data_IF_717854032011
#
_entry.id   IF_717854032011
#
_cell.length_a   1.000
_cell.length_b   1.000
_cell.length_c   1.000
_cell.angle_alpha   90.00
_cell.angle_beta   90.00
_cell.angle_gamma   90.00
#
_symmetry.space_group_name_H-M   'P 1'
#
loop_
_entity.id
_entity.type
_entity.pdbx_description
1 polymer ?
#
# COMPACT_ATOMS: atom_id res chain seq x y z
N UNK A 1 -12.87 2.91 -9.24
CA UNK A 1 -12.74 3.20 -10.67
C UNK A 1 -14.21 3.07 -11.04
N UNK A 2 -14.61 4.14 -11.74
CA UNK A 2 -16.21 4.72 -12.23
C UNK A 2 -16.43 4.71 -14.25
N UNK A 3 -17.06 3.77 -14.47
CA UNK A 3 -18.01 2.96 -15.59
C UNK A 3 -19.20 4.17 -15.72
N UNK A 4 -19.50 4.61 -17.32
CA UNK A 4 -20.70 4.44 -17.61
C UNK A 4 -22.32 3.76 -18.47
N UNK A 5 -23.26 4.52 -18.17
CA UNK A 5 -24.59 3.61 -19.22
C UNK A 5 -24.31 2.67 -20.21
N UNK A 6 -23.41 3.00 -20.80
CA UNK A 6 -22.66 2.09 -21.99
C UNK A 6 -21.93 1.07 -21.60
N UNK A 7 -21.53 1.05 -20.22
CA UNK A 7 -20.52 0.07 -19.60
C UNK A 7 -18.84 0.25 -19.96
N UNK A 8 -18.51 1.24 -20.65
CA UNK A 8 -17.26 1.94 -21.08
C UNK A 8 -16.90 2.74 -19.69
N UNK A 9 -15.53 2.71 -19.19
CA UNK A 9 -15.14 3.19 -18.40
C UNK A 9 -14.71 4.54 -18.84
N UNK A 10 -15.40 5.38 -18.33
CA UNK A 10 -15.52 7.04 -17.87
C UNK A 10 -14.57 7.88 -18.31
N UNK A 11 -13.63 7.86 -19.68
CA UNK A 11 -12.84 8.95 -20.07
C UNK A 11 -13.47 10.70 -20.35
N UNK A 12 -14.56 10.84 -19.76
CA UNK A 12 -15.04 12.31 -20.04
C UNK A 12 -14.90 12.63 -18.84
N UNK A 13 -14.04 14.20 -19.33
CA UNK A 13 -14.40 15.29 -17.85
C UNK A 13 -16.03 15.63 -17.27
N UNK A 14 -16.57 14.25 -16.72
CA UNK A 14 -17.58 15.04 -15.93
C UNK A 14 -16.87 15.27 -14.71
N UNK A 15 -17.17 16.62 -14.31
CA UNK A 15 -16.45 16.56 -13.15
C UNK A 15 -16.98 16.29 -12.28
N UNK A 16 -16.11 15.98 -10.75
CA UNK A 16 -16.77 15.23 -9.78
C UNK A 16 -15.62 14.33 -9.37
N UNK A 17 -14.73 14.56 -9.24
CA UNK A 17 -13.49 14.29 -8.25
C UNK A 17 -14.37 12.78 -7.30
N UNK A 18 -13.61 11.77 -7.10
CA UNK A 18 -14.00 10.71 -6.00
C UNK A 18 -14.66 9.20 -6.70
N UNK A 19 -14.25 8.59 -5.89
CA UNK A 19 -14.23 6.57 -6.29
C UNK A 19 -15.32 5.98 -5.78
N UNK A 20 -16.23 6.17 -6.72
CA UNK A 20 -17.54 5.56 -6.24
C UNK A 20 -17.08 4.33 -6.04
N UNK A 21 -16.02 3.09 -5.89
CA UNK A 21 -15.42 2.19 -6.08
C UNK A 21 -14.59 2.09 -4.62
N UNK A 22 -14.15 2.86 -3.85
CA UNK A 22 -12.99 2.42 -2.72
C UNK A 22 -14.27 2.40 -1.37
N UNK A 23 -15.45 1.74 -1.40
CA UNK A 23 -16.65 1.87 -0.80
C UNK A 23 -17.10 0.61 -1.24
N UNK A 24 -17.03 -0.61 -1.75
CA UNK A 24 -17.57 -1.97 -2.41
C UNK A 24 -16.53 -3.10 -1.89
N UNK A 25 -17.00 -3.10 -0.75
CA UNK A 25 -16.98 -4.83 -0.57
C UNK A 25 -18.41 -5.17 -0.91
N UNK A 26 -18.40 -6.37 -1.34
CA UNK A 26 -20.12 -6.69 -2.03
C UNK A 26 -20.85 -7.10 -0.89
N UNK A 27 -20.81 -7.33 0.45
CA UNK A 27 -21.02 -7.28 1.42
C UNK A 27 -22.16 -5.96 2.77
N UNK A 28 -21.76 -4.83 1.81
CA UNK A 28 -22.45 -3.78 2.53
C UNK A 28 -22.93 -2.52 1.70
N UNK A 29 -23.61 -3.42 0.38
CA UNK A 29 -24.04 -2.17 -0.94
C UNK A 29 -24.77 -0.81 -0.11
N UNK A 30 -25.84 -0.95 0.66
CA UNK A 30 -26.48 0.55 1.34
C UNK A 30 -25.40 1.40 2.22
N UNK A 31 -24.37 0.77 2.79
CA UNK A 31 -23.11 1.75 3.50
C UNK A 31 -22.72 2.59 1.95
N UNK A 32 -22.36 1.79 1.72
CA UNK A 32 -21.20 2.01 0.44
C UNK A 32 -21.90 3.56 -0.72
N UNK A 33 -23.20 3.45 -0.55
CA UNK A 33 -24.84 4.22 -1.44
C UNK A 33 -23.72 5.55 -0.82
N UNK A 34 -24.32 5.69 0.56
CA UNK A 34 -24.41 6.46 1.10
C UNK A 34 -23.08 7.39 1.37
N UNK A 35 -21.84 6.70 1.86
CA UNK A 35 -20.93 7.14 1.67
C UNK A 35 -20.32 7.78 0.26
N UNK A 36 -20.49 7.53 -1.20
CA UNK A 36 -20.31 7.78 -2.53
C UNK A 36 -20.99 9.26 -2.14
N UNK A 37 -22.31 9.09 -1.75
CA UNK A 37 -23.09 10.37 -2.13
C UNK A 37 -22.21 11.52 -1.06
N UNK A 38 -22.27 11.43 0.24
CA UNK A 38 -21.18 12.09 0.90
C UNK A 38 -19.95 12.52 0.80
N UNK A 39 -19.55 11.55 0.10
CA UNK A 39 -17.69 12.04 0.00
C UNK A 39 -17.59 12.43 -0.86
N UNK A 40 -18.11 11.91 -2.10
CA UNK A 40 -18.05 12.27 -3.46
C UNK A 40 -19.14 13.24 -4.04
N UNK A 41 -19.84 13.17 -4.35
CA UNK A 41 -21.14 13.81 -4.91
C UNK A 41 -21.17 15.07 -4.28
N UNK A 42 -21.76 14.93 -2.75
CA UNK A 42 -21.81 16.41 -1.87
C UNK A 42 -21.36 17.18 -2.24
N UNK A 43 -20.19 17.14 -1.76
CA UNK A 43 -18.58 18.12 -1.92
C UNK A 43 -18.43 18.12 -2.94
N UNK A 44 -18.52 17.25 -4.41
CA UNK A 44 -18.88 17.53 -5.95
C UNK A 44 -19.79 19.13 -6.42
N UNK A 45 -20.86 18.90 -6.14
CA UNK A 45 -22.13 20.49 -5.95
C UNK A 45 -21.64 21.20 -5.24
N UNK A 46 -21.39 20.99 -4.22
CA UNK A 46 -21.04 22.11 -3.17
C UNK A 46 -19.95 23.01 -4.20
N UNK A 47 -18.66 22.52 -4.52
CA UNK A 47 -17.57 22.70 -5.02
C UNK A 47 -17.76 23.54 -6.53
N UNK A 48 -18.26 22.83 -7.15
CA UNK A 48 -18.71 22.69 -8.63
C UNK A 48 -20.06 22.98 -9.09
N UNK A 49 -20.35 22.95 -8.28
CA UNK A 49 -22.38 23.38 -8.58
C UNK A 49 -22.70 22.72 -10.09
N UNK A 50 -23.35 23.33 -10.93
CA UNK A 50 -23.58 23.26 -12.11
C UNK A 50 -22.54 24.00 -13.35
N UNK A 51 -21.65 24.20 -12.63
CA UNK A 51 -20.56 24.98 -13.96
C UNK A 51 -19.28 24.37 -14.19
N UNK A 52 -19.58 24.34 -15.42
CA UNK A 52 -17.80 23.59 -15.84
C UNK A 52 -16.64 24.59 -15.62
N UNK A 53 -15.21 24.09 -15.95
CA UNK A 53 -14.38 24.04 -15.53
C UNK A 53 -13.83 25.32 -14.72
N UNK A 54 -14.38 25.89 -14.82
CA UNK A 54 -14.04 27.87 -14.59
C UNK A 54 -14.40 28.21 -13.22
N UNK A 55 -14.65 27.88 -12.62
CA UNK A 55 -14.74 28.04 -10.80
C UNK A 55 -13.56 27.64 -9.97
N UNK A 56 -13.20 28.58 -9.53
CA UNK A 56 -11.61 28.19 -9.30
C UNK A 56 -12.06 27.52 -7.51
N UNK A 57 -13.15 27.09 -7.23
CA UNK A 57 -13.81 26.13 -6.27
C UNK A 57 -13.79 24.57 -6.47
N UNK A 58 -14.20 24.88 -8.06
CA UNK A 58 -14.23 23.44 -9.16
C UNK A 58 -12.76 22.75 -9.06
N UNK A 59 -12.08 23.78 -9.78
CA UNK A 59 -10.43 23.40 -10.02
C UNK A 59 -9.26 23.33 -8.58
N UNK A 60 -10.23 23.46 -7.71
CA UNK A 60 -9.62 23.30 -6.24
C UNK A 60 -10.39 21.72 -5.92
N UNK A 61 -11.19 21.48 -6.30
CA UNK A 61 -11.98 20.32 -6.00
C UNK A 61 -11.22 19.26 -6.16
N UNK A 62 -11.20 19.56 -8.11
CA UNK A 62 -10.40 18.37 -8.98
C UNK A 62 -9.30 18.12 -8.99
N UNK A 63 -8.29 19.29 -8.66
CA UNK A 63 -6.65 19.05 -8.10
C UNK A 63 -6.74 18.50 -6.98
N UNK A 64 -7.71 18.38 -5.94
CA UNK A 64 -7.19 17.52 -4.36
C UNK A 64 -7.93 16.23 -4.70
N UNK A 65 -8.83 16.01 -5.44
CA UNK A 65 -9.37 14.36 -5.96
C UNK A 65 -9.58 14.58 -7.36
N UNK A 66 -8.55 14.06 -8.29
CA UNK A 66 -8.15 13.97 -9.58
C UNK A 66 -9.00 12.58 -9.95
N UNK A 67 -9.82 12.78 -11.16
CA UNK A 67 -10.58 11.17 -11.55
C UNK A 67 -9.22 10.36 -11.73
N UNK A 68 -9.38 9.61 -11.52
CA UNK A 68 -8.36 7.92 -12.08
C UNK A 68 -8.66 7.82 -13.03
N UNK A 69 -7.83 7.50 -14.24
CA UNK A 69 -7.77 7.20 -15.51
C UNK A 69 -7.50 5.50 -15.17
N UNK A 70 -7.93 4.43 -15.10
CA UNK A 70 -7.64 3.33 -14.93
C UNK A 70 -7.32 2.11 -16.20
N UNK A 71 -6.05 3.19 -16.91
CA UNK A 71 -5.48 2.15 -18.01
C UNK A 71 -4.21 1.86 -17.53
N UNK A 72 -4.40 0.58 -17.53
CA UNK A 72 -2.87 -0.40 -17.41
C UNK A 72 -2.33 -0.82 -15.61
N UNK A 73 -3.54 -0.77 -15.08
CA UNK A 73 -3.47 -0.95 -13.41
C UNK A 73 -3.71 -2.35 -13.59
N UNK A 74 -3.01 -3.09 -13.39
CA UNK A 74 -2.62 -4.72 -13.04
C UNK A 74 -1.45 -4.27 -11.68
N UNK A 75 -2.05 -3.31 -10.58
CA UNK A 75 -1.10 -4.04 -9.43
C UNK A 75 -0.17 -4.84 -9.55
N UNK A 76 1.24 -4.87 -9.08
CA UNK A 76 1.84 -5.93 -8.65
C UNK A 76 1.87 -5.52 -7.04
N UNK A 77 1.29 -6.24 -5.91
CA UNK A 77 1.01 -6.03 -4.89
C UNK A 77 2.81 -6.02 -4.78
N UNK A 78 3.92 -5.71 -4.14
CA UNK A 78 5.14 -5.73 -3.78
C UNK A 78 5.73 -5.00 -3.04
N UNK A 79 6.29 -5.50 -1.88
CA UNK A 79 6.69 -4.96 -0.31
C UNK A 79 7.33 -5.84 0.35
N UNK A 80 7.51 -5.47 1.51
CA UNK A 80 8.54 -5.97 2.85
C UNK A 80 7.14 -6.34 3.72
N UNK A 81 7.46 -7.52 4.58
CA UNK A 81 6.49 -7.61 5.63
C UNK A 81 7.47 -8.46 6.84
N UNK A 82 6.86 -8.27 7.92
CA UNK A 82 7.01 -8.93 9.18
C UNK A 82 8.51 -9.24 9.89
N UNK A 83 9.01 -10.20 9.65
CA UNK A 83 10.79 -10.34 9.90
C UNK A 83 11.37 -10.34 8.45
N UNK A 84 11.40 -9.49 7.72
CA UNK A 84 11.55 -8.86 6.65
C UNK A 84 11.20 -10.54 5.41
N UNK A 85 9.98 -10.97 5.46
CA UNK A 85 9.31 -11.60 3.76
C UNK A 85 9.76 -10.31 2.98
N UNK A 86 10.10 -10.61 2.16
CA UNK A 86 9.75 -9.55 0.47
C UNK A 86 8.87 -10.41 -0.83
N UNK A 87 7.75 -9.97 -1.47
CA UNK A 87 7.55 -10.25 -2.23
C UNK A 87 7.65 -9.16 -3.65
N UNK A 88 8.37 -9.74 -4.82
CA UNK A 88 9.16 -9.41 -5.98
C UNK A 88 8.77 -8.99 -6.84
N UNK A 89 8.27 -8.41 -7.94
CA UNK A 89 7.60 -7.68 -9.39
C UNK A 89 7.39 -9.33 -10.02
N UNK A 90 8.12 -10.24 -9.81
CA UNK A 90 8.23 -11.27 -10.78
C UNK A 90 7.26 -12.20 -10.12
N UNK A 91 6.57 -12.00 -8.83
CA UNK A 91 5.86 -12.84 -7.88
C UNK A 91 6.67 -13.51 -6.75
N UNK A 92 7.87 -13.59 -6.64
CA UNK A 92 8.61 -14.30 -5.72
C UNK A 92 8.64 -13.64 -4.73
N UNK A 93 8.89 -14.89 -3.62
CA UNK A 93 9.34 -14.18 -2.63
C UNK A 93 10.16 -14.88 -1.70
N UNK A 94 10.77 -14.22 -0.80
CA UNK A 94 12.08 -14.47 -0.31
C UNK A 94 12.30 -13.63 0.93
N UNK A 95 12.93 -14.38 2.40
CA UNK A 95 13.44 -14.24 3.75
C UNK A 95 14.74 -12.92 3.53
N UNK A 96 15.02 -11.13 3.88
CA UNK A 96 16.51 -10.95 4.21
C UNK A 96 16.33 -9.99 5.07
N UNK A 97 16.76 -10.70 6.56
CA UNK A 97 17.13 -9.86 7.61
C UNK A 97 18.17 -9.00 8.02
N UNK A 98 18.49 -8.08 7.72
CA UNK A 98 19.71 -7.12 7.46
C UNK A 98 19.04 -6.44 8.47
N UNK A 99 20.47 -5.33 9.67
CA UNK A 99 20.53 -4.45 9.65
C UNK A 99 20.87 -3.29 9.39
N UNK A 100 19.94 -2.27 8.72
CA UNK A 100 20.68 -1.51 8.00
C UNK A 100 19.66 -0.43 7.59
N UNK A 101 20.38 0.77 6.38
CA UNK A 101 19.21 1.18 4.96
C UNK A 101 19.58 0.78 4.20
N UNK A 102 18.83 0.44 3.08
CA UNK A 102 18.59 -0.10 2.29
C UNK A 102 17.98 0.20 1.22
N UNK A 103 18.70 0.02 -0.10
CA UNK A 103 17.61 0.62 -1.49
C UNK A 103 16.59 -1.05 -1.68
N UNK A 104 15.23 -0.51 -1.43
CA UNK A 104 14.27 -1.24 -1.25
C UNK A 104 14.03 -1.47 -2.80
N UNK A 105 13.61 -0.45 -3.43
CA UNK A 105 13.21 -0.38 -4.89
C UNK A 105 13.99 0.70 -5.72
N UNK A 106 14.92 0.95 -6.77
CA UNK A 106 14.37 1.88 -7.59
C UNK A 106 15.12 2.09 -8.96
N UNK A 107 14.61 2.83 -9.60
CA UNK A 107 14.48 2.89 -11.55
C UNK A 107 16.20 3.01 -11.70
N UNK A 108 16.25 2.55 -12.83
CA UNK A 108 17.51 2.62 -13.36
C UNK A 108 17.77 4.14 -13.81
N UNK A 109 17.13 4.82 -13.95
CA UNK A 109 17.36 6.31 -14.70
C UNK A 109 17.41 7.37 -13.49
N UNK A 110 17.20 6.74 -11.98
CA UNK A 110 17.03 7.42 -10.82
C UNK A 110 15.82 8.25 -10.56
N UNK A 111 15.25 8.51 -11.27
CA UNK A 111 13.69 9.59 -11.08
C UNK A 111 12.98 8.66 -10.01
N UNK A 112 13.23 7.44 -9.27
CA UNK A 112 12.58 6.75 -8.40
C UNK A 112 13.32 5.86 -7.83
N UNK A 113 12.82 6.38 -6.31
CA UNK A 113 13.63 5.01 -5.26
C UNK A 113 12.85 5.14 -4.31
N UNK A 114 12.93 4.06 -3.48
CA UNK A 114 12.66 3.83 -2.19
C UNK A 114 13.70 3.34 -1.05
N UNK A 115 13.75 3.76 -0.35
CA UNK A 115 14.81 2.81 0.99
C UNK A 115 14.18 2.63 2.01
N UNK A 116 14.47 1.45 2.76
CA UNK A 116 13.79 1.29 4.26
C UNK A 116 14.98 1.09 4.81
N UNK A 117 14.63 1.22 5.98
CA UNK A 117 15.78 0.88 6.94
C UNK A 117 15.11 -0.44 8.24
N UNK A 118 15.65 -1.66 8.03
CA UNK A 118 15.94 -2.32 8.94
C UNK A 118 16.26 -2.61 10.07
N UNK A 119 15.74 -3.04 11.10
CA UNK A 119 16.48 -2.76 12.67
C UNK A 119 15.65 -4.06 13.36
N UNK A 120 16.58 -4.45 14.55
CA UNK A 120 16.05 -5.70 15.25
C UNK A 120 14.98 -5.24 16.04
N UNK A 121 13.73 -6.39 16.15
CA UNK A 121 12.64 -6.01 16.69
C UNK A 121 12.84 -6.19 18.61
N UNK A 122 12.33 -5.12 19.07
CA UNK A 122 12.88 -4.82 20.52
C UNK A 122 11.47 -5.34 21.24
N UNK A 123 11.04 -6.21 21.77
CA UNK A 123 10.18 -6.65 22.54
C UNK A 123 10.69 -7.18 24.24
N UNK A 124 9.93 -5.78 24.68
CA UNK A 124 10.48 -5.80 26.49
C UNK A 124 9.64 -6.49 27.13
N UNK A 125 8.71 -7.30 26.47
CA UNK A 125 7.81 -8.92 26.55
C UNK A 125 8.39 -10.19 26.56
N UNK A 126 9.42 -10.32 26.25
CA UNK A 126 10.09 -11.48 25.62
C UNK A 126 11.57 -11.69 26.02
N UNK A 127 11.54 -12.91 27.18
CA UNK A 127 13.22 -12.81 27.71
C UNK A 127 14.27 -12.29 26.73
N UNK A 128 15.42 -12.04 26.61
CA UNK A 128 16.51 -11.76 26.06
C UNK A 128 16.81 -12.95 25.83
N UNK A 129 16.97 -14.49 25.94
CA UNK A 129 17.15 -15.20 25.39
C UNK A 129 16.00 -15.93 24.43
N UNK A 130 15.01 -15.04 23.97
CA UNK A 130 13.88 -15.37 23.11
C UNK A 130 13.85 -14.92 21.39
N UNK A 131 14.18 -13.48 21.51
CA UNK A 131 14.49 -12.79 20.01
C UNK A 131 15.64 -13.42 19.50
N UNK A 132 15.93 -14.53 18.41
CA UNK A 132 16.90 -14.96 17.41
C UNK A 132 16.97 -13.89 16.55
N UNK A 133 18.01 -12.98 16.27
CA UNK A 133 18.13 -11.84 15.53
C UNK A 133 17.53 -11.96 14.73
N UNK A 134 16.22 -11.33 14.97
CA UNK A 134 15.13 -10.70 13.60
C UNK A 134 14.63 -9.61 13.71
N UNK A 135 14.55 -9.06 12.20
CA UNK A 135 14.64 -7.72 12.15
C UNK A 135 13.57 -7.37 11.77
N UNK A 136 12.78 -6.13 11.58
CA UNK A 136 11.82 -5.81 10.62
C UNK A 136 11.99 -3.79 9.96
N UNK A 137 11.01 -3.57 9.14
CA UNK A 137 10.84 -2.54 9.20
C UNK A 137 10.41 -1.50 9.85
N UNK A 138 11.65 -0.21 10.28
CA UNK A 138 11.17 0.43 11.26
C UNK A 138 10.80 1.92 10.39
N UNK A 139 11.08 1.84 9.47
CA UNK A 139 10.93 3.21 8.85
C UNK A 139 11.29 3.01 7.27
N UNK A 140 10.81 3.93 6.34
CA UNK A 140 11.17 3.92 4.33
C UNK A 140 10.95 5.39 4.12
N UNK A 141 11.42 5.88 3.26
CA UNK A 141 11.52 7.29 2.50
C UNK A 141 11.49 6.86 0.91
N UNK A 142 10.53 7.45 0.35
CA UNK A 142 10.53 7.71 -0.80
C UNK A 142 10.65 8.71 -1.60
N UNK A 143 11.75 8.76 -2.68
CA UNK A 143 11.88 9.88 -3.89
C UNK A 143 11.10 9.45 -5.47
N UNK A 144 10.13 10.15 -5.45
CA UNK A 144 9.97 10.17 -7.03
C UNK A 144 9.88 11.76 -7.66
N UNK A 145 10.32 11.56 -8.57
CA UNK A 145 10.69 12.75 -9.99
C UNK A 145 9.74 14.03 -9.63
N UNK A 146 10.36 15.46 -9.22
CA UNK A 146 9.31 16.05 -9.38
C UNK A 146 8.56 16.19 -8.34
N UNK A 147 8.48 15.03 -7.77
CA UNK A 147 7.13 14.94 -6.52
C UNK A 147 7.94 15.36 -4.78
N UNK A 148 7.08 16.09 -3.69
CA UNK A 148 7.86 15.75 -2.45
C UNK A 148 8.46 14.42 -1.92
N UNK A 149 9.66 14.15 -1.21
CA UNK A 149 10.10 13.11 -0.82
C UNK A 149 9.25 13.07 0.75
N UNK A 150 8.97 12.02 0.60
CA UNK A 150 8.31 11.04 1.78
C UNK A 150 9.19 10.54 2.95
N UNK A 151 9.74 10.79 4.21
CA UNK A 151 9.73 10.03 5.12
C UNK A 151 8.94 9.80 5.52
N UNK A 152 8.53 7.97 6.64
CA UNK A 152 7.71 7.69 7.67
C UNK A 152 8.44 6.54 8.82
N UNK A 153 8.35 6.64 9.46
CA UNK A 153 9.13 6.65 10.65
C UNK A 153 8.26 6.11 11.95
N UNK A 154 8.85 5.10 12.43
CA UNK A 154 8.04 4.47 13.55
C UNK A 154 8.82 4.28 14.77
N UNK A 155 8.52 4.87 15.56
CA UNK A 155 9.93 4.94 17.07
C UNK A 155 9.04 4.04 17.86
N UNK A 156 9.48 2.76 18.11
CA UNK A 156 8.96 1.70 18.64
C UNK A 156 8.76 1.74 20.00
N UNK A 157 9.70 2.48 20.58
CA UNK A 157 9.40 2.41 21.88
C UNK A 157 8.62 3.31 22.44
N UNK A 158 8.10 4.77 21.23
CA UNK A 158 7.06 5.58 21.87
C UNK A 158 5.32 5.25 21.22
N UNK A 159 5.65 4.16 20.44
CA UNK A 159 5.13 4.08 19.11
C UNK A 159 4.53 5.44 18.67
N UNK A 160 4.93 6.12 18.45
CA UNK A 160 4.93 7.36 17.22
C UNK A 160 4.95 7.12 16.28
N UNK A 161 4.31 7.70 15.57
CA UNK A 161 4.76 8.05 13.74
C UNK A 161 5.17 9.25 13.15
N UNK A 162 6.27 9.45 12.84
CA UNK A 162 6.50 10.70 12.47
C UNK A 162 6.51 10.45 10.65
N UNK A 163 5.69 11.73 10.30
CA UNK A 163 5.65 11.40 8.67
C UNK A 163 6.44 13.06 8.47
N UNK A 164 7.79 13.18 7.17
CA UNK A 164 8.04 14.03 6.61
C UNK A 164 8.31 14.42 5.58
N UNK A 165 7.80 15.26 5.22
CA UNK A 165 7.26 15.79 3.77
C UNK A 165 8.31 16.97 3.10
N UNK A 166 9.35 16.40 2.43
CA UNK A 166 10.66 17.32 2.11
C UNK A 166 11.33 17.90 3.23
N UNK A 167 11.78 16.91 4.38
CA UNK A 167 12.33 17.26 5.70
C UNK A 167 11.71 17.48 6.68
N UNK A 168 10.54 18.33 6.66
CA UNK A 168 9.86 19.12 7.14
C UNK A 168 8.79 17.78 7.68
N UNK A 169 8.73 18.29 9.29
CA UNK A 169 7.69 17.22 10.06
C UNK A 169 6.05 17.33 9.95
N UNK A 170 5.49 16.68 9.75
CA UNK A 170 3.89 16.76 9.90
C UNK A 170 3.54 16.95 10.64
N UNK A 171 2.44 17.75 11.42
CA UNK A 171 1.74 18.09 12.44
C UNK A 171 0.48 17.18 12.12
N UNK A 172 0.06 16.33 13.06
CA UNK A 172 -1.60 15.71 12.88
C UNK A 172 -1.69 14.98 13.83
N UNK A 173 -3.14 14.49 14.61
CA UNK A 173 -3.61 13.96 15.22
C UNK A 173 -3.96 12.98 14.85
N UNK A 174 -4.05 11.37 15.34
CA UNK A 174 -3.92 10.07 14.75
C UNK A 174 -5.56 9.54 15.17
N UNK A 175 -5.67 8.85 14.35
CA UNK A 175 -6.81 7.97 14.44
C UNK A 175 -6.97 7.49 15.58
N UNK A 176 -8.03 7.50 16.88
CA UNK A 176 -8.18 6.12 17.85
C UNK A 176 -9.17 5.36 17.49
N UNK A 177 -8.93 4.41 19.01
CA UNK A 177 -10.39 3.41 18.32
C UNK A 177 -11.82 3.69 18.92
N UNK A 178 -11.65 5.43 19.51
CA UNK A 178 -12.79 6.34 19.49
C UNK A 178 -13.43 7.04 18.44
N UNK A 179 -12.83 7.10 17.47
CA UNK A 179 -13.24 7.47 16.55
C UNK A 179 -13.80 6.53 15.06
N UNK A 180 -14.18 5.80 16.02
CA UNK A 180 -15.36 4.91 14.90
C UNK A 180 -16.23 5.63 13.81
N UNK A 181 -16.43 6.68 13.69
CA UNK A 181 -17.49 7.46 12.68
C UNK A 181 -16.69 7.88 11.73
N UNK A 182 -15.21 8.07 11.50
CA UNK A 182 -14.36 8.53 10.64
C UNK A 182 -13.21 7.26 10.00
N UNK A 183 -14.14 7.20 8.78
CA UNK A 183 -13.49 6.00 8.21
C UNK A 183 -12.19 6.20 7.32
N UNK A 184 -11.43 7.51 7.62
CA UNK A 184 -10.63 7.84 7.18
C UNK A 184 -10.18 9.10 7.68
N UNK A 185 -8.82 9.97 7.87
CA UNK A 185 -8.29 11.33 8.24
C UNK A 185 -7.35 11.50 6.93
N UNK A 186 -7.74 12.89 6.64
CA UNK A 186 -6.54 13.38 5.79
C UNK A 186 -5.22 14.20 6.45
N UNK A 187 -4.00 13.77 6.02
CA UNK A 187 -2.97 14.26 6.74
C UNK A 187 -2.17 15.18 5.95
N UNK A 188 -2.40 15.11 4.68
CA UNK A 188 -1.03 15.69 3.70
C UNK A 188 -1.83 15.77 2.60
N UNK A 189 -2.02 16.83 2.16
CA UNK A 189 -2.06 17.25 0.39
C UNK A 189 -1.24 18.45 0.24
N UNK A 190 -0.63 18.39 -1.09
CA UNK A 190 -0.59 19.41 -2.31
C UNK A 190 -0.64 19.19 -3.41
N UNK A 191 -0.42 20.36 -4.32
CA UNK A 191 -0.82 20.95 -5.51
C UNK A 191 -0.18 19.97 -6.72
N UNK A 192 0.70 19.14 -6.27
CA UNK A 192 1.44 18.16 -6.92
C UNK A 192 0.64 16.80 -6.79
N UNK A 193 -0.47 16.86 -6.28
CA UNK A 193 -1.17 15.25 -5.89
C UNK A 193 -0.51 14.30 -5.29
N UNK A 194 0.56 15.02 -4.06
CA UNK A 194 0.52 13.97 -3.24
C UNK A 194 -0.50 14.04 -2.10
N UNK A 195 -0.47 13.00 -1.81
CA UNK A 195 -2.16 12.57 -0.73
C UNK A 195 -1.56 11.82 0.39
N UNK A 196 -1.39 12.15 2.09
CA UNK A 196 -1.17 11.08 2.69
C UNK A 196 -2.40 11.20 3.35
N UNK A 197 -2.70 10.04 4.08
CA UNK A 197 -3.99 9.55 5.08
C UNK A 197 -3.79 8.51 5.66
N UNK A 198 -4.49 8.48 6.62
CA UNK A 198 -4.41 7.63 7.94
C UNK A 198 -6.07 6.90 7.09
N UNK A 199 -5.73 5.68 6.75
CA UNK A 199 -7.36 4.92 6.26
C UNK A 199 -7.92 4.01 7.52
N UNK A 200 -6.74 3.68 8.64
CA UNK A 200 -7.61 3.25 9.67
C UNK A 200 -6.63 3.60 11.06
N UNK A 201 -7.08 3.43 12.24
CA UNK A 201 -6.16 3.68 13.36
C UNK A 201 -4.82 2.89 13.28
N UNK A 202 -4.62 2.13 12.59
CA UNK A 202 -3.06 1.04 12.13
C UNK A 202 -2.50 1.24 10.62
N UNK A 203 -3.48 2.13 9.54
CA UNK A 203 -3.23 1.44 8.14
C UNK A 203 -3.38 3.16 7.75
N UNK A 204 -1.86 3.80 6.69
CA UNK A 204 -1.81 4.85 6.30
C UNK A 204 -1.48 4.29 4.95
N UNK A 205 -2.15 5.28 3.81
CA UNK A 205 -1.86 5.47 2.50
C UNK A 205 -1.28 6.85 2.22
N UNK A 206 0.28 6.51 1.60
CA UNK A 206 0.68 7.57 0.67
C UNK A 206 0.18 7.39 -0.98
N UNK A 207 -0.49 8.20 -1.64
CA UNK A 207 -0.61 8.20 -2.76
C UNK A 207 -0.17 9.10 -3.91
N UNK A 208 0.57 8.82 -5.13
CA UNK A 208 1.48 10.07 -5.86
C UNK A 208 0.66 10.02 -7.13
N UNK A 209 -0.46 11.00 -7.12
CA UNK A 209 -1.71 11.19 -7.78
C UNK A 209 -1.41 11.45 -9.28
N UNK A 210 -0.37 12.07 -9.90
CA UNK A 210 -0.13 12.10 -11.11
C UNK A 210 0.44 11.00 -11.32
N UNK A 211 1.64 10.43 -11.11
CA UNK A 211 1.83 8.87 -11.22
C UNK A 211 1.12 7.75 -10.97
N UNK A 212 0.22 7.57 -10.37
CA UNK A 212 -0.50 6.74 -10.11
C UNK A 212 -0.10 5.37 -9.04
N UNK A 213 1.01 6.52 -8.22
CA UNK A 213 1.86 4.97 -7.53
C UNK A 213 1.11 5.13 -6.43
N UNK A 214 1.20 3.93 -5.52
CA UNK A 214 0.47 4.22 -4.36
C UNK A 214 1.38 3.50 -3.12
N UNK A 215 1.40 3.79 -2.26
CA UNK A 215 1.74 2.70 -0.76
C UNK A 215 0.28 2.70 -0.16
N UNK A 216 0.87 1.46 0.71
CA UNK A 216 -0.04 1.12 1.90
C UNK A 216 0.72 1.00 3.06
N UNK A 217 0.85 1.33 4.31
CA UNK A 217 1.42 1.68 5.33
C UNK A 217 0.11 0.80 6.78
N UNK A 218 0.90 -0.80 7.40
CA UNK A 218 0.01 -1.15 8.02
C UNK A 218 1.50 -1.43 9.85
N UNK A 219 0.77 -0.26 10.12
CA UNK A 219 1.51 -0.60 11.61
C UNK A 219 0.94 -1.71 12.55
N UNK A 220 2.00 -2.27 12.76
CA UNK A 220 1.92 -3.25 13.57
C UNK A 220 2.38 -2.78 15.37
N UNK A 221 1.20 -2.65 16.27
CA UNK A 221 1.76 -1.82 17.02
C UNK A 221 1.86 -2.92 18.01
N UNK A 222 1.61 -4.31 17.83
CA UNK A 222 2.17 -5.09 18.92
C UNK A 222 3.54 -5.62 18.93
N UNK A 223 4.09 -5.21 17.73
CA UNK A 223 5.55 -5.94 17.41
C UNK A 223 6.54 -4.74 17.55
N UNK A 224 6.08 -3.34 17.07
CA UNK A 224 6.37 -2.20 16.97
C UNK A 224 7.31 -2.02 15.70
N UNK A 225 6.79 -2.47 14.54
CA UNK A 225 7.26 -2.53 12.82
C UNK A 225 5.77 -2.17 12.30
N UNK A 226 6.68 -1.97 10.56
CA UNK A 226 6.12 -1.67 9.82
C UNK A 226 5.55 -2.84 8.42
N UNK A 227 4.55 -3.07 8.23
CA UNK A 227 4.31 -3.48 6.40
C UNK A 227 4.27 -2.38 5.86
N UNK A 228 5.08 -2.64 4.83
CA UNK A 228 4.89 -1.73 3.69
C UNK A 228 4.84 -2.10 2.09
N UNK A 229 3.63 -1.76 1.59
CA UNK A 229 3.14 -2.86 0.34
C UNK A 229 3.37 -1.47 -1.05
N UNK A 230 3.78 -1.54 -1.70
CA UNK A 230 3.75 -0.74 -2.79
C UNK A 230 2.58 -1.26 -4.05
N UNK A 231 1.94 0.00 -4.58
CA UNK A 231 1.24 -0.35 -5.75
C UNK A 231 1.56 0.32 -6.91
N UNK A 232 2.50 -0.20 -7.88
CA UNK A 232 2.72 0.80 -9.24
C UNK A 232 2.42 0.44 -10.79
N UNK A 233 2.07 1.40 -11.25
CA UNK A 233 1.47 1.36 -11.67
C UNK A 233 2.01 0.35 -13.48
N UNK A 234 1.53 -0.26 -14.25
CA UNK A 234 2.11 -1.33 -15.25
C UNK A 234 2.81 0.29 -16.34
N UNK A 235 2.13 1.20 -16.09
CA UNK A 235 2.75 2.16 -17.45
C UNK A 235 4.38 2.49 -16.74
N UNK A 236 4.56 1.86 -16.06
CA UNK A 236 6.06 2.22 -15.21
C UNK A 236 6.96 0.71 -15.59
N UNK A 237 5.75 -0.35 -15.75
CA UNK A 237 7.02 -1.48 -16.48
C UNK A 237 7.54 -1.09 -18.36
N UNK A 238 6.94 -0.47 -18.42
CA UNK A 238 6.86 -0.04 -19.87
C UNK A 238 8.12 0.44 -20.47
N UNK A 239 8.15 1.76 -19.31
CA UNK A 239 8.71 3.02 -19.20
C UNK A 239 10.40 3.19 -18.06
N UNK A 240 10.36 2.48 -17.12
CA UNK A 240 10.97 2.35 -16.65
C UNK A 240 11.61 0.63 -16.47
N UNK A 241 12.75 0.47 -15.54
CA UNK A 241 13.40 -1.19 -15.71
C UNK A 241 14.02 -0.78 -14.05
N UNK A 242 13.41 -1.43 -13.17
CA UNK A 242 13.71 -1.94 -11.50
C UNK A 242 14.51 -2.23 -11.17
N UNK A 243 15.54 -2.17 -10.05
CA UNK A 243 16.28 -2.90 -9.09
C UNK A 243 16.46 -2.46 -8.01
N UNK A 244 16.34 -3.79 -6.66
CA UNK A 244 16.71 -3.00 -5.43
C UNK A 244 16.64 -4.72 -4.66
N UNK A 245 16.22 -4.84 -3.63
CA UNK A 245 15.76 -5.82 -2.57
C UNK A 245 14.11 -6.33 -3.81
N UNK A 246 13.24 -5.45 -3.97
CA UNK A 246 12.31 -6.14 -4.57
C UNK A 246 12.28 -6.77 -5.93
N UNK A 247 13.27 -6.22 -6.98
CA UNK A 247 13.96 -6.64 -8.07
C UNK A 247 12.92 -5.87 -8.96
N UNK A 248 13.22 -6.26 -10.54
CA UNK A 248 12.42 -5.83 -11.24
C UNK A 248 10.97 -6.71 -11.60
N UNK A 249 10.66 -6.57 -12.73
CA UNK A 249 9.43 -7.17 -13.16
C UNK A 249 10.08 -8.58 -14.52
N UNK A 250 11.43 -8.50 -14.61
CA UNK A 250 12.03 -9.71 -14.43
C UNK A 250 12.98 -10.25 -13.69
N UNK A 251 12.52 -10.16 -12.41
CA UNK A 251 13.34 -10.61 -11.31
C UNK A 251 14.56 -10.06 -10.57
N UNK A 252 15.18 -10.91 -9.59
CA UNK A 252 16.08 -9.95 -8.95
C UNK A 252 17.67 -9.80 -9.60
N UNK A 253 18.28 -8.86 -9.13
CA UNK A 253 19.15 -8.56 -10.12
C UNK A 253 20.24 -7.75 -8.96
N UNK A 254 21.77 -8.31 -8.68
CA UNK A 254 22.55 -7.38 -8.25
C UNK A 254 22.74 -6.17 -8.85
N UNK A 255 23.13 -5.13 -7.82
CA UNK A 255 23.50 -3.79 -8.15
C UNK A 255 24.78 -3.68 -9.38
N UNK A 256 25.09 -4.58 -9.37
CA UNK A 256 26.41 -4.41 -10.95
C UNK A 256 24.95 -4.95 -12.49
N UNK A 257 23.97 -4.95 -12.09
CA UNK A 257 22.67 -5.54 -13.53
C UNK A 257 22.42 -6.57 -13.94
N UNK A 258 23.34 -7.88 -13.12
CA UNK A 258 23.43 -9.15 -13.17
C UNK A 258 22.41 -9.95 -12.35
N UNK A 259 21.70 -10.85 -13.05
CA UNK A 259 20.01 -11.98 -12.78
C UNK A 259 21.00 -12.49 -10.93
N UNK A 260 20.26 -12.52 -10.76
CA UNK A 260 20.33 -13.51 -9.03
C UNK A 260 20.30 -14.93 -9.43
N UNK A 261 21.04 -15.89 -9.17
CA UNK A 261 20.68 -16.77 -9.59
C UNK A 261 20.57 -17.77 -8.19
N UNK A 262 20.32 -17.37 -7.02
CA UNK A 262 20.71 -17.73 -6.06
C UNK A 262 19.00 -18.71 -5.60
N UNK A 263 18.94 -19.39 -5.15
CA UNK A 263 17.45 -20.51 -4.41
C UNK A 263 17.03 -19.06 -3.66
N UNK A 264 15.54 -19.16 -3.92
CA UNK A 264 15.04 -18.37 -3.04
C UNK A 264 14.79 -18.41 -1.78
N UNK A 265 14.58 -19.86 -1.24
CA UNK A 265 14.63 -20.57 -0.11
C UNK A 265 15.92 -20.85 0.61
N UNK A 266 16.83 -20.47 -0.12
CA UNK A 266 18.30 -19.86 0.88
C UNK A 266 18.90 -18.80 1.34
N UNK A 267 17.80 -18.17 2.68
CA UNK A 267 17.86 -17.62 3.01
C UNK A 267 19.19 -16.51 3.72
N UNK A 268 20.49 -17.74 3.49
CA UNK A 268 21.77 -17.38 3.80
C UNK A 268 22.38 -16.77 2.22
N UNK A 269 21.99 -17.14 1.61
CA UNK A 269 22.56 -16.84 0.12
C UNK A 269 21.89 -15.38 0.02
N UNK A 270 20.75 -15.23 0.20
CA UNK A 270 19.92 -14.11 0.14
C UNK A 270 20.03 -12.93 0.94
N UNK A 271 20.59 -13.08 2.68
CA UNK A 271 21.32 -12.15 3.03
C UNK A 271 22.34 -11.66 2.67
N UNK A 272 22.88 -12.68 1.63
CA UNK A 272 24.50 -12.20 1.13
C UNK A 272 23.96 -11.18 0.19
N UNK A 273 23.08 -11.38 -0.69
CA UNK A 273 22.71 -10.74 -1.69
C UNK A 273 22.05 -9.13 -1.45
N UNK A 274 21.29 -9.62 -0.52
CA UNK A 274 20.58 -7.70 0.39
C UNK A 274 21.46 -7.17 0.65
N UNK A 275 22.44 -7.11 1.51
CA UNK A 275 23.60 -6.32 1.69
C UNK A 275 24.29 -5.81 0.67
N UNK A 276 24.31 -6.24 -0.54
CA UNK A 276 24.78 -5.69 -1.53
C UNK A 276 23.65 -4.04 -1.90
N UNK A 277 22.91 -4.48 -1.32
CA UNK A 277 21.98 -2.84 -1.61
C UNK A 277 21.73 -2.04 -0.42
N UNK A 278 22.94 -1.96 0.89
CA UNK A 278 22.93 -1.44 1.65
C UNK A 278 23.52 -0.16 1.08
N UNK A 279 22.56 1.20 1.73
CA UNK A 279 23.09 2.77 1.20
C UNK A 279 24.41 2.60 2.08
N UNK A 280 25.03 4.08 1.31
CA UNK A 280 26.19 4.76 1.95
C UNK A 280 25.34 5.91 2.25
N UNK A 281 26.36 6.76 3.55
CA UNK A 281 25.93 8.02 3.56
C UNK A 281 26.24 8.69 2.53
N UNK A 282 26.33 8.76 1.25
CA UNK A 282 26.10 10.29 0.43
C UNK A 282 24.95 9.53 -0.56
N UNK A 283 24.21 7.94 -0.03
CA UNK A 283 23.05 8.04 -1.07
C UNK A 283 22.25 7.63 -0.47
N UNK A 284 21.55 7.94 1.08
CA UNK A 284 20.87 7.91 1.82
C UNK A 284 19.98 9.03 1.90
N UNK A 285 18.73 8.50 1.73
CA UNK A 285 17.94 9.44 1.50
C UNK A 285 17.15 9.98 2.63
N UNK A 286 17.21 9.33 3.96
CA UNK A 286 17.05 9.67 4.96
C UNK A 286 17.14 10.70 5.34
N UNK A 287 16.16 11.65 6.14
CA UNK A 287 16.70 12.69 6.88
C UNK A 287 17.20 12.05 8.63
N UNK A 288 18.21 12.42 9.20
CA UNK A 288 18.62 12.44 10.11
C UNK A 288 18.16 13.64 11.22
N UNK A 289 17.79 13.57 12.17
CA UNK A 289 17.41 14.80 13.26
C UNK A 289 18.97 14.33 14.48
N UNK A 290 18.92 15.81 14.96
CA UNK A 290 19.94 15.74 16.43
C UNK A 290 20.97 14.33 16.76
N UNK A 291 21.80 14.15 16.66
CA UNK A 291 22.99 13.15 17.04
C UNK A 291 22.62 11.91 16.69
N UNK A 292 21.35 11.79 15.12
CA UNK A 292 21.30 10.91 14.87
C UNK A 292 22.10 10.67 13.18
N UNK A 293 22.19 9.97 13.02
CA UNK A 293 23.07 9.54 11.66
C UNK A 293 23.07 8.55 10.69
N UNK A 294 23.33 8.32 9.21
CA UNK A 294 23.18 6.35 8.74
C UNK A 294 24.29 5.75 9.13
N UNK A 295 25.25 6.14 9.60
CA UNK A 295 26.39 4.94 10.17
C UNK A 295 25.76 4.43 11.71
N UNK A 296 24.80 5.02 12.53
CA UNK A 296 23.83 4.88 13.68
C UNK A 296 22.86 3.35 13.58
N UNK A 297 22.93 3.57 12.23
CA UNK A 297 21.60 2.76 12.11
C UNK A 297 22.19 1.77 10.88
N UNK A 298 23.92 1.54 11.04
CA UNK A 298 24.26 0.28 10.17
C UNK A 298 24.95 -0.60 11.71
N UNK A 299 24.72 -1.67 11.02
CA UNK A 299 25.13 -2.93 11.66
C UNK A 299 25.64 -4.14 10.41
N UNK A 300 27.16 -4.08 10.05
CA UNK A 300 27.82 -4.42 9.64
C UNK A 300 28.14 -5.94 10.10
N UNK A 301 27.93 -6.11 11.06
CA UNK A 301 28.42 -7.24 11.92
C UNK A 301 27.35 -8.09 12.53
N UNK A 302 25.84 -7.83 12.13
CA UNK A 302 24.70 -8.20 12.59
C UNK A 302 24.22 -9.55 11.29
N UNK A 303 24.18 -10.56 11.91
CA UNK A 303 23.41 -12.31 11.60
C UNK A 303 22.50 -12.77 11.77
N UNK A 304 21.22 -12.32 11.32
CA UNK A 304 20.38 -13.25 11.74
C UNK A 304 19.96 -14.81 12.08
N UNK A 305 19.08 -15.09 12.55
CA UNK A 305 18.75 -16.27 12.52
C UNK A 305 18.24 -16.84 11.35
N UNK A 306 19.12 -17.56 10.22
CA UNK A 306 18.68 -18.84 8.97
C UNK A 306 17.59 -19.26 9.25
N UNK A 307 17.06 -19.63 8.39
CA UNK A 307 15.15 -20.33 8.77
C UNK A 307 15.77 -21.71 8.83
N UNK A 308 16.92 -22.49 8.17
CA UNK A 308 17.46 -23.77 8.39
C UNK A 308 17.93 -24.23 9.58
N UNK A 309 18.68 -23.41 10.58
CA UNK A 309 19.31 -23.32 11.52
C UNK A 309 17.79 -23.12 12.53
N UNK A 310 17.24 -22.29 12.45
CA UNK A 310 15.86 -22.25 13.16
C UNK A 310 15.04 -23.35 13.09
N UNK A 311 14.87 -24.15 12.07
CA UNK A 311 14.08 -25.31 11.80
C UNK A 311 14.70 -26.60 12.55
N UNK A 312 16.23 -26.05 12.32
CA UNK A 312 16.65 -27.37 13.12
C UNK A 312 17.12 -27.28 14.65
N UNK A 313 17.21 -26.28 15.31
CA UNK A 313 16.87 -26.12 16.41
C UNK A 313 15.68 -25.83 17.33
N UNK A 314 14.33 -26.17 16.02
CA UNK A 314 13.48 -26.47 16.87
C UNK A 314 12.68 -27.71 16.59
N UNK A 315 13.23 -28.53 15.90
CA UNK A 315 12.56 -29.99 15.01
C UNK A 315 11.59 -30.71 15.84
N UNK A 316 12.47 -30.67 17.20
CA UNK A 316 11.72 -32.06 18.11
C UNK A 316 11.12 -31.21 19.11
N UNK A 317 10.63 -29.67 18.95
CA UNK A 317 10.14 -29.34 19.90
C UNK A 317 8.28 -29.19 19.71
N UNK A 318 7.47 -29.19 20.76
CA UNK A 318 6.46 -28.62 20.67
C UNK A 318 5.93 -27.23 20.27
N UNK A 319 7.03 -26.01 20.01
CA UNK A 319 6.73 -25.08 19.44
C UNK A 319 6.91 -25.28 17.67
N UNK A 320 7.36 -26.33 17.33
CA UNK A 320 7.74 -26.63 15.70
C UNK A 320 6.62 -26.96 15.26
N UNK A 321 5.65 -28.32 16.12
CA UNK A 321 4.45 -28.59 16.03
C UNK A 321 3.52 -27.97 15.65
N UNK A 322 2.81 -27.21 16.69
CA UNK A 322 2.10 -25.60 16.71
C UNK A 322 2.29 -25.09 15.51
N UNK A 323 3.78 -24.37 14.82
CA UNK A 323 4.00 -23.79 14.07
C UNK A 323 3.09 -24.28 12.72
N UNK A 324 4.05 -25.55 12.57
CA UNK A 324 4.08 -25.76 11.35
C UNK A 324 2.37 -26.57 11.67
N UNK A 325 1.41 -27.17 12.71
CA UNK A 325 -0.02 -26.77 12.34
C UNK A 325 -0.64 -25.49 12.22
N UNK A 326 -0.21 -24.89 12.55
CA UNK A 326 -0.94 -23.24 11.94
C UNK A 326 -0.96 -22.97 10.51
N UNK A 327 0.34 -22.91 10.32
CA UNK A 327 0.78 -22.41 9.25
C UNK A 327 0.17 -23.46 8.13
N UNK A 328 -0.04 -24.52 8.47
CA UNK A 328 -0.64 -25.84 6.96
C UNK A 328 -1.40 -25.07 6.15
N UNK A 329 -0.80 -25.31 4.89
CA UNK A 329 -1.70 -25.50 3.64
C UNK A 329 -1.43 -23.50 3.25
N UNK A 330 -0.71 -22.96 4.21
CA UNK A 330 -0.51 -21.71 3.85
C UNK A 330 0.31 -22.00 2.11
N UNK A 331 0.52 -20.86 1.15
CA UNK A 331 1.21 -20.80 0.09
C UNK A 331 2.81 -20.04 0.70
N UNK A 332 2.94 -19.59 1.68
CA UNK A 332 4.26 -19.47 2.51
C UNK A 332 4.26 -20.34 3.62
N UNK A 333 3.84 -21.43 4.09
CA UNK A 333 3.66 -22.11 5.19
C UNK A 333 5.65 -22.17 6.00
N UNK A 334 6.72 -21.74 4.95
CA UNK A 334 7.94 -21.71 5.48
C UNK A 334 7.99 -20.33 6.29
N UNK A 335 7.54 -19.34 5.97
CA UNK A 335 7.87 -17.84 5.82
C UNK A 335 6.67 -17.73 7.44
N UNK A 336 5.61 -18.41 7.43
CA UNK A 336 4.64 -18.19 8.58
C UNK A 336 5.51 -19.39 9.95
N UNK A 337 5.98 -20.35 9.55
CA UNK A 337 6.70 -21.05 10.57
C UNK A 337 8.04 -20.31 10.82
N UNK A 338 8.84 -19.84 10.21
CA UNK A 338 9.87 -19.17 10.53
C UNK A 338 9.33 -18.16 11.82
N UNK A 339 8.10 -17.26 11.40
CA UNK A 339 7.83 -16.38 12.20
C UNK A 339 7.92 -16.42 13.65
N UNK A 340 6.97 -17.42 13.50
CA UNK A 340 6.33 -18.07 14.86
C UNK A 340 7.65 -18.84 15.62
N UNK A 341 8.23 -19.76 15.03
CA UNK A 341 9.71 -19.99 15.63
C UNK A 341 10.90 -18.73 15.57
N UNK A 342 10.71 -17.89 15.39
CA UNK A 342 11.75 -16.75 15.74
C UNK A 342 10.69 -16.11 17.09
N UNK A 343 9.47 -15.82 16.96
CA UNK A 343 9.29 -14.50 17.99
C UNK A 343 8.56 -15.44 19.13
N UNK A 344 7.81 -16.38 18.99
CA UNK A 344 7.09 -17.20 19.98
C UNK A 344 5.73 -17.26 20.19
N UNK A 345 5.49 -16.49 19.14
CA UNK A 345 3.71 -15.89 18.54
C UNK A 345 2.81 -16.68 17.82
N UNK A 346 2.24 -17.36 18.45
CA UNK A 346 1.01 -18.14 17.27
C UNK A 346 0.13 -17.12 16.84
N UNK A 347 -0.10 -16.06 17.02
CA UNK A 347 -0.37 -14.85 16.21
C UNK A 347 -0.39 -14.33 15.21
N UNK A 348 1.20 -15.12 15.00
CA UNK A 348 1.50 -14.26 13.58
C UNK A 348 0.80 -15.19 12.14
N UNK A 349 0.16 -16.52 12.84
CA UNK A 349 0.20 -17.43 11.72
C UNK A 349 -1.53 -16.66 11.24
N UNK A 350 -2.39 -15.99 12.17
CA UNK A 350 -3.72 -15.21 11.26
C UNK A 350 -3.29 -14.09 10.71
N UNK A 351 -2.13 -13.47 10.74
CA UNK A 351 -1.32 -12.43 10.08
C UNK A 351 -0.69 -12.86 8.24
N UNK A 352 -0.32 -14.04 8.56
CA UNK A 352 0.10 -14.46 7.47
C UNK A 352 -1.39 -14.71 6.37
N UNK A 353 -2.48 -15.83 7.35
CA UNK A 353 -3.77 -15.88 6.52
C UNK A 353 -4.20 -15.09 6.21
N UNK A 354 -4.56 -13.81 6.36
CA UNK A 354 -4.96 -12.45 6.10
C UNK A 354 -4.03 -11.75 5.03
N UNK A 355 -3.54 -11.98 5.02
CA UNK A 355 -2.59 -11.26 3.64
C UNK A 355 -2.80 -12.39 2.54
N UNK A 356 -2.40 -13.73 2.51
CA UNK A 356 -2.43 -14.20 1.37
C UNK A 356 -3.80 -14.10 0.59
N UNK A 357 -4.91 -14.11 2.08
CA UNK A 357 -6.59 -13.41 1.63
C UNK A 357 -6.11 -12.29 0.79
N UNK A 358 -6.09 -11.23 1.37
CA UNK A 358 -5.49 -10.03 0.75
C UNK A 358 -4.70 -9.72 -0.69
N UNK A 359 -4.17 -10.78 -0.76
CA UNK A 359 -3.38 -10.76 -2.02
C UNK A 359 -4.19 -11.28 -2.71
N UNK A 360 -4.73 -12.30 -2.38
CA UNK A 360 -6.01 -12.88 -3.55
C UNK A 360 -6.72 -12.36 -4.11
N UNK A 361 -7.91 -11.41 -3.28
CA UNK A 361 -8.74 -10.62 -3.49
C UNK A 361 -7.77 -9.38 -4.34
N UNK A 362 -6.70 -9.07 -4.17
CA UNK A 362 -6.05 -7.84 -4.86
C UNK A 362 -5.79 -8.10 -6.36
N UNK A 363 -5.20 -9.52 -6.47
CA UNK A 363 -5.24 -10.41 -8.37
C UNK A 363 -6.26 -10.86 -8.74
N UNK A 364 -7.39 -11.45 -7.98
CA UNK A 364 -9.00 -11.60 -9.04
C UNK A 364 -9.21 -9.96 -8.95
N UNK A 365 -8.84 -9.15 -8.16
CA UNK A 365 -9.80 -7.67 -8.79
C UNK A 365 -8.68 -7.63 -9.81
N UNK A 366 -7.57 -7.85 -9.65
CA UNK A 366 -6.64 -7.18 -11.32
C UNK A 366 -7.00 -7.99 -12.57
N UNK A 367 -7.55 -9.36 -12.18
CA UNK A 367 -7.94 -9.87 -13.20
C UNK A 367 -9.00 -9.82 -14.09
N UNK A 368 -10.10 -8.94 -13.28
CA UNK A 368 -11.57 -8.64 -13.40
C UNK A 368 -10.88 -7.65 -14.56
N UNK A 369 -10.43 -6.92 -14.26
CA UNK A 369 -10.04 -5.49 -14.65
C UNK A 369 -9.27 -5.94 -15.76
N UNK A 370 -8.64 -6.99 -16.23
CA UNK A 370 -7.94 -7.18 -17.51
C UNK A 370 -9.19 -8.16 -18.87
N UNK A 371 -9.53 -8.51 -18.38
CA UNK A 371 -11.08 -9.22 -18.67
C UNK A 371 -11.60 -7.98 -19.41
N UNK A 372 -12.29 -7.18 -18.42
CA UNK A 372 -13.17 -6.17 -19.71
C UNK A 372 -12.44 -5.35 -20.33
N UNK A 373 -10.87 -4.97 -20.42
CA UNK A 373 -10.20 -4.08 -21.23
C UNK A 373 -10.02 -5.23 -22.80
N UNK A 374 -10.20 -6.34 -22.53
CA UNK A 374 -9.68 -7.01 -23.86
C UNK A 374 -11.83 -7.02 -25.00
N UNK A 375 -12.34 -6.85 -24.12
CA UNK A 375 -14.13 -6.70 -24.47
C UNK A 375 -14.16 -5.77 -25.20
N UNK A 376 -13.58 -4.47 -24.81
CA UNK A 376 -13.88 -3.29 -24.54
C UNK A 376 -13.13 -2.80 -26.19
N UNK A 377 -11.65 -3.44 -26.70
CA UNK A 377 -11.27 -3.58 -27.18
C UNK A 377 -11.89 -4.09 -28.82
N UNK A 378 -12.76 -5.06 -28.74
CA UNK A 378 -13.07 -5.72 -29.76
C UNK A 378 -14.63 -5.09 -30.38
N UNK A 379 -15.58 -4.50 -29.31
CA UNK A 379 -16.51 -3.50 -29.22
C UNK A 379 -16.45 -2.55 -30.54
N UNK A 380 -15.25 -1.68 -30.05
CA UNK A 380 -14.73 -0.43 -30.95
C UNK A 380 -14.68 -0.63 -32.18
N UNK A 381 -14.61 -1.84 -32.97
CA UNK A 381 -14.39 -2.33 -34.05
C UNK A 381 -15.59 -2.34 -34.98
N UNK A 382 -16.92 -2.27 -34.66
CA UNK A 382 -18.16 -2.56 -35.40
C UNK A 382 -19.19 -1.33 -35.15
N UNK A 383 -19.10 -0.03 -34.59
CA UNK A 383 -20.45 0.96 -34.52
C UNK A 383 -19.96 2.21 -34.88
N UNK A 384 -19.68 2.51 -36.00
CA UNK A 384 -20.25 3.68 -36.52
C UNK A 384 -21.42 3.99 -37.24
N UNK A 385 -22.29 4.73 -36.15
CA UNK A 385 -23.61 5.79 -36.55
C UNK A 385 -24.25 5.94 -35.49
N UNK A 386 -24.39 6.70 -35.13
CA UNK A 386 -24.70 7.83 -34.11
C UNK A 386 -26.47 8.66 -34.77
N UNK A 387 -27.39 8.51 -33.88
CA UNK A 387 -28.79 9.28 -33.47
C UNK A 387 -29.12 9.57 -32.23
N UNK A 388 -29.84 11.25 -31.52
CA UNK A 388 -29.90 11.44 -29.88
C UNK A 388 -31.30 11.03 -30.04
N UNK A 389 -32.03 10.57 -28.86
CA UNK A 389 -33.43 11.25 -28.30
C UNK A 389 -33.47 10.09 -27.02
N UNK A 390 -34.53 10.92 -25.82
CA UNK A 390 -34.39 11.95 -25.34
C UNK A 390 -34.29 11.33 -23.32
N UNK A 391 -33.81 12.20 -22.73
CA UNK A 391 -33.45 11.56 -21.09
C UNK A 391 -34.46 12.57 -20.03
N UNK A 392 -34.98 13.75 -20.27
CA UNK A 392 -35.54 14.21 -19.73
C UNK A 392 -36.60 14.23 -18.53
N UNK A 393 -37.57 12.80 -19.11
CA UNK A 393 -38.17 12.08 -17.53
C UNK A 393 -37.78 11.59 -17.01
N UNK A 394 -36.73 11.32 -16.86
CA UNK A 394 -36.52 10.18 -15.72
C UNK A 394 -35.45 10.73 -14.68
N UNK A 395 -35.33 12.14 -14.58
CA UNK A 395 -34.66 13.12 -13.53
C UNK A 395 -35.48 13.58 -12.84
N UNK A 396 -37.12 13.94 -12.86
CA UNK A 396 -37.43 14.38 -12.56
C UNK A 396 -38.25 13.48 -11.13
N UNK A 397 -38.52 11.79 -11.54
CA UNK A 397 -39.13 11.22 -10.86
C UNK A 397 -38.33 11.08 -10.19
N UNK A 398 -36.51 10.83 -9.80
CA UNK A 398 -35.86 10.58 -8.60
C UNK A 398 -35.71 11.55 -7.82
N UNK A 399 -35.75 12.61 -8.21
CA UNK A 399 -36.16 13.92 -7.05
C UNK A 399 -36.79 14.10 -6.13
N UNK A 400 -38.26 13.59 -6.43
CA UNK A 400 -39.75 13.07 -5.83
C UNK A 400 -39.34 12.07 -4.74
N UNK A 401 -38.50 10.91 -5.46
CA UNK A 401 -38.71 10.13 -4.22
C UNK A 401 -37.99 10.42 -2.57
N UNK A 402 -36.34 11.28 -3.36
CA UNK A 402 -35.55 11.61 -2.21
C UNK A 402 -36.43 12.28 -1.15
N UNK A 403 -37.09 13.25 -1.32
CA UNK A 403 -38.08 14.05 -0.53
C UNK A 403 -39.12 13.57 0.13
N UNK A 404 -39.59 12.36 -0.14
CA UNK A 404 -40.26 11.52 0.42
C UNK A 404 -39.26 10.70 1.97
N UNK A 405 -38.28 10.48 1.07
CA UNK A 405 -37.18 9.73 1.97
C UNK A 405 -36.71 10.55 3.41
N UNK A 406 -36.71 11.79 2.75
CA UNK A 406 -36.07 12.90 3.52
C UNK A 406 -36.78 13.34 4.90
N UNK A 407 -38.58 13.24 4.22
CA UNK A 407 -39.43 13.50 5.25
C UNK A 407 -39.68 12.26 6.20
N UNK A 408 -39.70 11.57 6.03
CA UNK A 408 -39.61 9.61 6.92
C UNK A 408 -38.50 10.03 7.81
N UNK A 409 -37.52 10.27 7.39
CA UNK A 409 -36.51 10.07 8.43
C UNK A 409 -36.26 12.12 9.23
N UNK A 410 -36.95 12.44 8.78
CA UNK A 410 -37.33 13.96 9.81
C UNK A 410 -38.47 13.91 10.90
N UNK A 411 -39.23 12.39 10.29
CA UNK A 411 -40.47 11.87 11.12
C UNK A 411 -39.76 10.77 12.42
N UNK A 412 -38.71 10.22 12.05
CA UNK A 412 -38.27 9.07 13.16
C UNK A 412 -37.32 9.67 13.97
N UNK A 413 -36.51 11.21 13.79
CA UNK A 413 -36.52 12.13 14.45
C UNK A 413 -36.55 12.94 15.63
N UNK A 414 -38.17 12.68 14.93
CA UNK A 414 -38.89 13.74 16.30
C UNK A 414 -40.09 12.95 16.91
N UNK A 415 -39.66 11.68 17.05
CA UNK A 415 -40.58 10.86 17.96
C UNK A 415 -39.04 10.20 18.62
#
# INVERSE_FOLDING_TARGET
CGYDNSGVMSTARRRGSGSSKAHYPETLKALSTYRHFFSDLLPYYSCCGSSTETLPTCQQYIRYRPSGTCVNLIPIPTGGRGDPHFSTFDGNSYTFNGHGEYILLKSIDGQFEIQVRLAPLVNESVSPVSMNNATAIIAFVIRNEDQPRVQFELFSKLRLIEIRVDEKLLEFTPLTEQDELLSSSLIYTDDRQLIIRQSDVNSYSISYGESGIQFIVDVRSQFDFLDLISIIPNTFKEKRKFQGILGGFEGLTYPNGTNVSANLNDDQALFSYGELWRTTNASSLFYYILQDSHAQHQDLNYRPTFQQDLFTMYANTSRFQMAKNICRNMTREQQCMYDILITNDPTLGQIHQTYETTLQVLNEYVQLVTIDIENDKTTSMETGKTTPQPEKAAANNFINEIWKIALLALIVLLH
#
